data_IF_862203222916
#
_entry.id   IF_862203222916
#
_cell.length_a   1.000
_cell.length_b   1.000
_cell.length_c   1.000
_cell.angle_alpha   90.00
_cell.angle_beta   90.00
_cell.angle_gamma   90.00
#
_symmetry.space_group_name_H-M   'P 1'
#
loop_
_entity.id
_entity.type
_entity.pdbx_description
1 polymer ?
#
# COMPACT_ATOMS: atom_id res chain seq x y z
N UNK A 1 -36.59 -54.11 1.34
CA UNK A 1 -37.88 -52.14 0.90
C UNK A 1 -36.74 -50.89 1.26
N UNK A 2 -36.44 -50.87 2.43
CA UNK A 2 -35.81 -49.77 3.04
C UNK A 2 -34.66 -48.87 2.39
N UNK A 3 -33.76 -49.86 2.66
CA UNK A 3 -32.23 -49.91 2.48
C UNK A 3 -32.11 -49.08 1.13
N UNK A 4 -33.41 -49.64 0.24
CA UNK A 4 -33.13 -49.30 -1.83
C UNK A 4 -33.56 -47.82 -1.93
N UNK A 5 -34.55 -47.55 -1.04
CA UNK A 5 -34.96 -46.08 -0.75
C UNK A 5 -34.29 -45.17 -0.79
N UNK A 6 -33.66 -44.86 0.74
CA UNK A 6 -32.70 -44.35 1.42
C UNK A 6 -31.09 -44.37 0.70
N UNK A 7 -30.93 -45.25 -0.32
CA UNK A 7 -29.51 -45.00 -1.39
C UNK A 7 -29.77 -44.29 -2.48
N UNK A 8 -31.73 -44.88 -3.04
CA UNK A 8 -31.81 -43.70 -3.95
C UNK A 8 -31.97 -42.42 -3.33
N UNK A 9 -32.44 -41.98 -2.22
CA UNK A 9 -32.09 -40.45 -1.88
C UNK A 9 -31.37 -39.76 -1.82
N UNK A 10 -29.93 -40.56 -1.32
CA UNK A 10 -29.05 -40.24 -1.02
C UNK A 10 -28.26 -39.90 -2.15
N UNK A 11 -28.10 -40.73 -3.50
CA UNK A 11 -27.82 -40.92 -4.68
C UNK A 11 -28.34 -39.17 -5.37
N UNK A 12 -30.11 -39.25 -5.58
CA UNK A 12 -30.22 -37.64 -5.33
C UNK A 12 -29.85 -36.66 -4.63
N UNK A 13 -30.21 -36.70 -3.40
CA UNK A 13 -28.87 -35.74 -2.68
C UNK A 13 -27.33 -35.26 -2.86
N UNK A 14 -26.60 -35.99 -3.41
CA UNK A 14 -25.13 -35.96 -4.17
C UNK A 14 -25.57 -35.52 -5.89
N UNK A 15 -26.42 -35.10 -6.56
CA UNK A 15 -26.33 -34.54 -7.75
C UNK A 15 -27.20 -32.65 -7.75
N UNK A 16 -26.88 -32.09 -6.90
CA UNK A 16 -26.96 -31.27 -6.90
C UNK A 16 -25.32 -30.18 -7.30
N UNK A 17 -25.82 -30.53 -8.48
CA UNK A 17 -24.17 -29.87 -9.15
C UNK A 17 -24.77 -28.45 -8.71
N UNK A 18 -23.41 -27.31 -8.21
CA UNK A 18 -23.58 -26.61 -8.23
C UNK A 18 -24.11 -25.40 -9.80
N UNK A 19 -25.12 -25.40 -9.99
CA UNK A 19 -25.40 -24.42 -11.48
C UNK A 19 -24.44 -23.36 -10.79
N UNK A 20 -23.52 -22.62 -11.17
CA UNK A 20 -22.86 -21.62 -11.45
C UNK A 20 -23.29 -21.30 -12.35
N UNK A 21 -24.32 -19.88 -12.51
CA UNK A 21 -25.19 -19.53 -13.66
C UNK A 21 -23.71 -18.16 -14.06
N UNK A 22 -23.49 -18.36 -15.51
CA UNK A 22 -22.87 -17.54 -15.76
C UNK A 22 -22.95 -16.24 -15.74
N UNK A 23 -22.21 -15.38 -14.75
CA UNK A 23 -22.42 -14.10 -14.64
C UNK A 23 -22.32 -13.41 -15.67
N UNK A 24 -22.80 -12.76 -16.18
CA UNK A 24 -23.02 -11.62 -17.33
C UNK A 24 -21.99 -10.86 -17.06
N UNK A 25 -20.93 -11.31 -17.82
CA UNK A 25 -19.56 -10.16 -18.52
C UNK A 25 -19.88 -8.99 -18.87
N UNK A 26 -20.83 -7.99 -18.32
CA UNK A 26 -21.23 -6.85 -18.27
C UNK A 26 -19.62 -5.69 -18.22
N UNK A 27 -18.91 -6.04 -19.57
CA UNK A 27 -18.10 -5.05 -20.07
C UNK A 27 -18.66 -3.81 -19.38
N UNK A 28 -17.51 -2.92 -17.87
CA UNK A 28 -18.54 -1.61 -17.51
C UNK A 28 -18.92 -2.10 -16.02
N UNK A 29 -19.08 -3.12 -15.46
CA UNK A 29 -19.78 -3.01 -14.32
C UNK A 29 -18.79 -3.03 -13.16
N UNK A 30 -19.03 -2.48 -12.16
CA UNK A 30 -17.74 -2.80 -10.95
C UNK A 30 -18.27 -3.79 -10.30
N UNK A 31 -18.42 -5.02 -10.57
CA UNK A 31 -18.59 -6.63 -9.92
C UNK A 31 -17.09 -6.49 -8.51
N UNK A 32 -17.78 -6.35 -7.88
CA UNK A 32 -16.78 -6.71 -6.64
C UNK A 32 -15.98 -7.79 -6.65
N UNK A 33 -14.82 -7.56 -7.41
CA UNK A 33 -13.90 -8.83 -7.58
C UNK A 33 -12.89 -7.73 -7.06
N UNK A 34 -12.68 -8.83 -5.40
CA UNK A 34 -11.38 -8.14 -4.58
C UNK A 34 -10.19 -9.00 -4.71
N UNK A 35 -9.74 -8.62 -6.33
CA UNK A 35 -8.70 -9.81 -7.04
C UNK A 35 -8.44 -8.16 -7.77
N UNK A 36 -7.44 -7.58 -7.08
CA UNK A 36 -5.90 -6.73 -7.45
C UNK A 36 -6.38 -6.56 -8.63
N UNK A 37 -7.35 -5.38 -9.10
CA UNK A 37 -7.20 -4.59 -10.68
C UNK A 37 -6.18 -3.37 -10.10
N UNK A 38 -5.32 -3.03 -11.02
CA UNK A 38 -4.84 -1.69 -10.81
C UNK A 38 -5.82 -1.29 -10.35
N UNK A 39 -5.77 0.37 -9.20
CA UNK A 39 -6.49 1.23 -9.47
C UNK A 39 -6.02 2.64 -10.52
N UNK A 40 -7.32 2.38 -11.02
CA UNK A 40 -7.81 3.63 -12.43
C UNK A 40 -8.28 4.19 -11.73
N UNK A 41 -8.43 4.91 -11.21
CA UNK A 41 -9.34 6.53 -11.07
C UNK A 41 -9.79 7.51 -12.31
N UNK A 42 -11.37 8.06 -12.36
CA UNK A 42 -11.91 8.67 -13.23
C UNK A 42 -12.03 9.76 -12.68
N UNK A 43 -10.99 11.07 -12.57
CA UNK A 43 -11.61 12.50 -11.73
C UNK A 43 -11.74 13.29 -13.08
N UNK A 44 -12.03 12.89 -14.16
CA UNK A 44 -12.05 13.92 -15.41
C UNK A 44 -12.96 14.56 -15.62
N UNK A 45 -12.63 16.14 -16.50
CA UNK A 45 -13.59 17.08 -16.34
C UNK A 45 -14.23 16.99 -18.29
N UNK A 46 -14.94 16.33 -18.43
CA UNK A 46 -15.52 17.05 -19.79
C UNK A 46 -15.44 18.43 -20.61
N UNK A 47 -15.21 19.34 -19.55
CA UNK A 47 -14.85 20.67 -20.54
C UNK A 47 -13.57 20.93 -20.30
N UNK A 48 -12.54 20.73 -19.63
CA UNK A 48 -11.20 20.41 -19.67
C UNK A 48 -10.42 19.54 -20.15
N UNK A 49 -9.33 19.96 -20.50
CA UNK A 49 -8.05 18.75 -20.78
C UNK A 49 -7.80 17.59 -19.78
N UNK A 50 -7.89 16.60 -19.66
CA UNK A 50 -7.64 15.87 -19.29
C UNK A 50 -5.73 15.10 -19.17
N UNK A 51 -5.48 14.65 -18.61
CA UNK A 51 -3.96 13.98 -17.73
C UNK A 51 -4.04 12.61 -17.30
N UNK A 52 -3.04 11.68 -17.91
CA UNK A 52 -3.16 10.64 -17.02
C UNK A 52 -1.87 10.44 -15.96
N UNK A 53 -1.86 10.71 -14.92
CA UNK A 53 -1.11 10.77 -13.63
C UNK A 53 -1.38 9.15 -13.08
N UNK A 54 0.67 9.18 -11.93
CA UNK A 54 0.66 7.70 -11.29
C UNK A 54 0.62 8.38 -9.84
N UNK A 55 0.14 7.61 -8.77
CA UNK A 55 -0.04 7.54 -7.29
C UNK A 55 0.20 6.45 -6.85
N UNK A 56 1.61 6.42 -6.45
CA UNK A 56 2.01 5.68 -5.60
C UNK A 56 2.45 5.42 -4.09
N UNK A 57 2.75 3.91 -3.69
CA UNK A 57 3.47 4.37 -1.79
C UNK A 57 1.99 4.59 -1.07
N UNK A 58 2.47 5.32 0.10
CA UNK A 58 1.42 5.11 1.13
C UNK A 58 0.82 5.74 1.33
N UNK A 59 -0.61 5.59 0.30
CA UNK A 59 -2.04 6.76 0.22
C UNK A 59 -2.91 5.57 0.50
N UNK A 60 -4.64 6.17 0.76
CA UNK A 60 -5.41 5.06 0.66
C UNK A 60 -5.96 4.21 -0.24
N UNK A 61 -5.58 4.79 -1.57
CA UNK A 61 -5.64 4.52 -2.95
C UNK A 61 -4.63 4.82 -3.78
N UNK A 62 -3.74 3.75 -3.69
CA UNK A 62 -2.54 4.14 -4.71
C UNK A 62 -3.28 3.22 -6.48
N UNK A 63 -2.57 3.93 -6.93
CA UNK A 63 -3.10 3.53 -8.71
C UNK A 63 -2.81 4.91 -9.84
N UNK A 64 -2.87 4.51 -10.72
CA UNK A 64 -3.83 5.75 -12.30
C UNK A 64 -4.77 6.78 -11.81
N UNK A 65 -4.46 7.92 -12.16
CA UNK A 65 -5.57 8.71 -11.82
C UNK A 65 -5.85 9.64 -13.54
N UNK A 66 -6.81 9.62 -13.60
CA UNK A 66 -7.32 10.39 -14.61
C UNK A 66 -7.57 12.17 -14.09
N UNK A 67 -7.08 12.86 -14.33
CA UNK A 67 -7.06 14.45 -13.42
C UNK A 67 -7.42 15.36 -15.00
N UNK A 68 -8.32 16.40 -14.48
CA UNK A 68 -7.74 17.76 -15.04
C UNK A 68 -6.57 18.37 -15.38
N UNK A 69 -6.18 18.68 -16.67
CA UNK A 69 -4.78 19.26 -16.66
C UNK A 69 -4.50 20.52 -15.55
N UNK A 70 -3.45 21.05 -15.00
CA UNK A 70 -3.41 22.10 -14.01
C UNK A 70 -4.10 21.11 -12.14
N UNK A 71 -4.22 20.03 -12.13
CA UNK A 71 -4.32 19.86 -11.28
C UNK A 71 -3.15 19.74 -10.31
N UNK A 72 -3.36 19.92 -9.17
CA UNK A 72 -2.07 19.95 -8.46
C UNK A 72 -1.53 18.96 -7.00
N UNK A 73 -0.54 18.32 -6.82
CA UNK A 73 -0.65 17.33 -6.23
C UNK A 73 -0.97 17.04 -4.86
N UNK A 74 -1.48 18.02 -4.26
CA UNK A 74 -1.81 17.85 -2.91
C UNK A 74 -3.41 17.82 -3.50
N UNK A 75 -3.98 18.36 -4.55
CA UNK A 75 -5.27 18.13 -5.04
C UNK A 75 -5.70 16.16 -5.14
N UNK A 76 -4.54 15.84 -6.06
CA UNK A 76 -4.17 14.14 -6.17
C UNK A 76 -3.97 13.56 -5.07
N UNK A 77 -3.46 13.64 -3.91
CA UNK A 77 -3.01 13.31 -2.78
C UNK A 77 -4.52 13.13 -1.91
N UNK A 78 -5.21 14.65 -2.42
CA UNK A 78 -6.59 14.25 -1.92
C UNK A 78 -7.62 13.28 -2.43
N UNK A 79 -7.71 13.29 -3.90
CA UNK A 79 -8.48 12.62 -4.49
C UNK A 79 -7.72 10.28 -4.56
N UNK A 80 -6.80 10.60 -3.95
CA UNK A 80 -6.04 9.36 -3.38
C UNK A 80 -6.82 9.03 -1.61
N UNK A 81 -7.60 9.63 -1.23
CA UNK A 81 -8.02 9.69 0.10
C UNK A 81 -7.26 10.22 1.41
N UNK A 82 -6.45 10.57 0.77
CA UNK A 82 -4.75 11.16 2.22
C UNK A 82 -3.78 10.01 1.65
N UNK A 83 -2.94 10.52 2.58
CA UNK A 83 -1.31 9.74 3.33
C UNK A 83 -2.03 8.45 4.07
N UNK A 84 -1.74 7.28 4.32
CA UNK A 84 -1.90 6.86 5.18
C UNK A 84 -1.06 6.98 6.30
N UNK A 85 -1.39 6.18 7.58
CA UNK A 85 -0.35 6.76 8.76
C UNK A 85 0.80 5.91 8.78
N UNK A 86 0.99 5.11 7.87
CA UNK A 86 2.95 4.65 8.12
C UNK A 86 3.07 5.58 6.31
N UNK A 87 2.62 6.56 6.41
CA UNK A 87 3.01 7.21 4.91
C UNK A 87 4.59 8.53 5.72
N UNK A 88 5.46 8.52 5.03
CA UNK A 88 6.76 9.54 5.28
C UNK A 88 6.45 10.59 4.65
N UNK A 89 5.76 11.82 5.56
CA UNK A 89 5.45 13.22 4.88
C UNK A 89 6.29 13.82 4.40
N UNK A 90 7.52 14.06 5.08
CA UNK A 90 8.74 14.46 4.98
C UNK A 90 9.35 14.38 3.61
N UNK A 91 9.40 13.10 2.54
CA UNK A 91 10.12 12.85 1.50
C UNK A 91 9.06 12.59 0.58
N UNK A 92 7.39 13.45 0.37
CA UNK A 92 6.86 13.04 -1.08
C UNK A 92 7.62 13.43 -2.26
N UNK A 93 7.88 12.75 -3.40
CA UNK A 93 8.55 12.39 -4.26
C UNK A 93 7.76 12.93 -5.45
N UNK A 94 7.90 13.88 -6.16
CA UNK A 94 7.60 13.69 -8.07
C UNK A 94 8.11 13.57 -8.91
N UNK A 95 7.76 12.72 -9.83
CA UNK A 95 8.79 12.72 -10.95
C UNK A 95 8.23 12.85 -12.11
N UNK A 96 9.00 14.36 -12.79
CA UNK A 96 8.71 14.41 -14.11
C UNK A 96 8.98 14.03 -15.08
N UNK A 97 8.31 13.65 -15.93
CA UNK A 97 8.72 12.65 -17.22
C UNK A 97 8.24 13.29 -18.32
N UNK A 98 9.55 14.07 -18.87
CA UNK A 98 9.48 14.30 -20.51
C UNK A 98 9.80 13.55 -21.33
N UNK A 99 9.80 13.99 -22.48
CA UNK A 99 10.34 13.30 -23.67
C UNK A 99 11.46 14.29 -24.25
N UNK A 100 12.32 13.08 -24.25
CA UNK A 100 13.65 13.43 -24.32
C UNK A 100 14.69 14.49 -23.91
N UNK A 101 13.77 14.35 -22.10
CA UNK A 101 14.79 15.48 -21.15
C UNK A 101 14.70 14.19 -20.40
N UNK A 102 16.07 14.43 -18.89
CA UNK A 102 16.41 13.44 -17.84
C UNK A 102 15.20 13.90 -16.64
N UNK A 103 14.50 12.69 -16.72
CA UNK A 103 13.67 12.88 -15.27
C UNK A 103 14.03 13.82 -14.24
N UNK A 104 13.07 14.51 -13.95
CA UNK A 104 13.59 15.79 -12.91
C UNK A 104 12.72 15.31 -11.39
N UNK A 105 13.51 14.93 -10.50
CA UNK A 105 12.57 14.49 -9.35
C UNK A 105 12.34 16.13 -8.64
N UNK A 106 11.50 16.35 -8.06
CA UNK A 106 11.25 17.40 -6.83
C UNK A 106 11.03 16.70 -5.22
N UNK A 107 11.30 17.47 -4.54
CA UNK A 107 10.68 16.47 -3.35
C UNK A 107 10.29 17.74 -2.67
N UNK A 108 9.52 16.89 -1.55
CA UNK A 108 8.38 17.91 -0.72
C UNK A 108 7.96 17.29 0.57
N UNK A 109 8.20 18.19 1.20
CA UNK A 109 8.25 18.06 3.14
C UNK A 109 6.23 18.87 3.53
N UNK A 110 5.65 17.58 3.63
CA UNK A 110 4.50 17.93 3.99
C UNK A 110 3.74 18.22 5.79
N UNK A 111 5.15 17.34 6.00
CA UNK A 111 5.01 17.33 7.73
C UNK A 111 4.76 18.47 8.64
N UNK A 112 5.19 19.91 7.87
CA UNK A 112 4.80 21.10 8.18
C UNK A 112 3.26 21.11 8.73
N UNK A 113 2.43 20.89 7.53
CA UNK A 113 1.06 21.01 7.31
C UNK A 113 0.42 20.35 8.03
N UNK A 114 0.65 19.32 8.65
CA UNK A 114 0.12 18.23 9.72
C UNK A 114 0.50 18.35 10.78
N UNK A 115 1.75 18.23 11.56
CA UNK A 115 2.50 17.80 12.20
C UNK A 115 2.66 19.30 13.03
N UNK A 116 2.88 20.20 12.47
CA UNK A 116 3.78 21.17 13.24
C UNK A 116 2.92 22.88 13.60
N UNK A 117 2.85 23.27 14.48
CA UNK A 117 2.22 24.70 14.27
C UNK A 117 2.46 25.73 13.63
N UNK A 118 3.79 25.49 13.16
CA UNK A 118 4.13 26.78 11.86
C UNK A 118 4.18 26.30 10.98
N UNK A 119 4.21 26.79 10.08
CA UNK A 119 4.71 26.72 8.23
C UNK A 119 5.95 26.96 8.32
N UNK A 120 7.08 26.44 8.36
CA UNK A 120 8.37 26.67 8.27
C UNK A 120 8.96 26.69 6.29
N UNK A 121 7.87 26.10 5.51
CA UNK A 121 8.98 25.79 4.32
C UNK A 121 7.61 26.75 3.40
N UNK A 122 8.29 27.39 2.21
CA UNK A 122 7.02 28.21 1.46
C UNK A 122 6.76 27.10 0.56
N UNK A 123 5.18 26.70 0.46
CA UNK A 123 4.94 25.58 0.08
C UNK A 123 4.20 25.94 -1.59
N UNK A 124 5.21 25.81 -2.46
CA UNK A 124 4.35 25.84 -3.63
C UNK A 124 4.46 24.89 -4.49
N UNK A 125 2.68 24.26 -4.37
CA UNK A 125 2.10 23.00 -5.07
C UNK A 125 1.97 22.95 -6.65
N UNK A 126 3.26 22.06 -6.71
CA UNK A 126 3.69 21.83 -8.35
C UNK A 126 1.93 21.33 -8.80
N UNK A 127 1.89 21.91 -10.10
CA UNK A 127 0.96 21.07 -11.19
C UNK A 127 1.50 19.98 -12.05
N UNK A 128 0.37 19.04 -11.99
CA UNK A 128 1.29 17.72 -12.80
C UNK A 128 0.59 17.83 -13.87
N UNK A 129 1.73 17.14 -14.68
CA UNK A 129 1.77 16.98 -16.06
C UNK A 129 1.74 15.68 -16.63
N UNK A 130 0.80 15.44 -17.95
CA UNK A 130 0.61 14.11 -18.09
C UNK A 130 2.35 12.73 -18.32
N UNK A 131 1.69 11.81 -17.30
CA UNK A 131 2.89 10.87 -17.21
C UNK A 131 3.75 11.10 -16.18
N UNK A 132 3.53 12.10 -15.12
CA UNK A 132 4.62 12.95 -13.98
C UNK A 132 3.65 11.29 -13.04
N UNK A 133 4.77 11.00 -11.80
CA UNK A 133 4.68 10.19 -11.04
C UNK A 133 4.55 10.72 -10.13
N UNK A 134 3.96 10.12 -9.00
CA UNK A 134 3.75 10.67 -7.51
C UNK A 134 4.29 9.51 -6.81
N UNK A 135 5.15 9.71 -5.81
CA UNK A 135 5.48 8.47 -4.77
C UNK A 135 5.67 9.12 -3.63
N UNK A 136 4.48 8.13 -2.45
CA UNK A 136 4.73 8.44 -1.32
C UNK A 136 5.74 7.37 -0.45
N UNK A 137 6.72 7.98 -0.07
CA UNK A 137 7.40 6.70 0.81
C UNK A 137 6.65 6.21 1.88
N UNK A 138 6.88 4.90 2.32
CA UNK A 138 6.04 4.85 4.00
C UNK A 138 7.79 5.60 4.44
N UNK A 139 7.22 5.73 6.06
CA UNK A 139 8.42 5.92 7.16
C UNK A 139 8.88 4.54 7.28
N UNK A 140 10.33 5.24 6.96
CA UNK A 140 11.18 3.76 7.45
C UNK A 140 11.06 2.89 8.49
N UNK A 141 10.87 1.51 8.18
CA UNK A 141 10.62 0.81 9.45
C UNK A 141 11.54 0.28 9.79
N UNK A 142 11.42 1.42 11.23
CA UNK A 142 12.65 0.50 12.54
C UNK A 142 12.47 -0.10 12.41
N UNK A 143 13.33 -1.39 12.05
CA UNK A 143 12.81 -2.75 12.92
C UNK A 143 13.52 -3.08 14.39
N UNK A 144 13.28 -2.00 15.04
CA UNK A 144 13.41 -1.90 16.44
C UNK A 144 13.20 -3.19 17.11
N UNK A 145 12.30 -4.21 16.56
CA UNK A 145 12.40 -5.38 17.60
C UNK A 145 13.24 -6.49 16.89
N UNK A 146 13.25 -6.71 15.83
CA UNK A 146 14.23 -7.29 15.18
C UNK A 146 15.48 -6.63 15.63
N UNK A 147 15.99 -6.24 15.74
CA UNK A 147 17.30 -5.44 16.28
C UNK A 147 17.04 -6.04 18.02
N UNK A 148 16.89 -5.48 19.10
CA UNK A 148 15.70 -5.99 20.30
C UNK A 148 15.85 -7.42 20.52
N UNK A 149 15.12 -8.24 19.73
CA UNK A 149 15.37 -9.86 19.81
C UNK A 149 16.87 -9.91 19.50
N UNK A 150 17.04 -9.63 18.14
CA UNK A 150 18.51 -9.80 18.13
C UNK A 150 19.96 -9.86 19.30
N UNK A 151 19.85 -8.54 19.69
CA UNK A 151 20.69 -8.18 20.88
C UNK A 151 20.21 -8.94 22.36
N UNK A 152 18.86 -8.69 22.36
CA UNK A 152 18.38 -10.35 23.41
C UNK A 152 19.08 -11.53 22.94
N UNK A 153 19.55 -12.04 21.85
CA UNK A 153 19.59 -13.41 21.88
C UNK A 153 21.31 -13.37 22.35
N UNK A 154 21.87 -12.26 21.89
CA UNK A 154 23.34 -12.47 22.46
C UNK A 154 23.40 -12.27 23.53
N UNK A 155 22.80 -11.35 24.25
CA UNK A 155 23.05 -11.71 25.64
C UNK A 155 22.29 -12.63 26.66
N UNK A 156 21.36 -13.24 26.22
CA UNK A 156 21.38 -14.62 27.29
C UNK A 156 22.18 -15.66 26.41
N UNK A 157 22.95 -15.68 25.41
CA UNK A 157 23.88 -16.61 25.16
C UNK A 157 24.79 -16.82 25.63
N UNK A 158 25.39 -15.23 25.80
CA UNK A 158 26.60 -14.58 26.82
C UNK A 158 26.36 -15.64 28.24
N UNK A 159 24.76 -15.01 28.64
CA UNK A 159 24.64 -14.97 30.00
C UNK A 159 24.86 -16.86 30.25
N UNK A 160 24.28 -17.43 29.37
CA UNK A 160 24.07 -18.88 29.68
C UNK A 160 25.62 -19.27 29.71
N UNK A 161 26.40 -19.42 28.78
CA UNK A 161 27.40 -19.45 28.71
C UNK A 161 28.75 -19.25 29.84
N UNK A 162 27.73 -17.88 30.56
CA UNK A 162 29.09 -17.51 31.56
C UNK A 162 28.44 -18.20 33.08
N UNK A 163 26.92 -17.93 33.36
CA UNK A 163 26.38 -19.57 34.30
C UNK A 163 26.93 -20.60 34.07
N UNK A 164 27.18 -21.43 32.79
CA UNK A 164 27.66 -22.78 32.60
C UNK A 164 29.28 -22.83 33.37
N UNK A 165 30.14 -21.72 32.69
CA UNK A 165 31.48 -21.91 33.30
C UNK A 165 31.56 -21.70 34.70
N UNK A 166 30.39 -20.98 35.52
CA UNK A 166 30.41 -20.54 36.79
C UNK A 166 30.30 -21.86 37.55
N UNK A 167 29.13 -22.46 37.24
CA UNK A 167 28.67 -24.20 37.31
C UNK A 167 29.69 -25.32 37.60
N UNK A 168 30.66 -25.45 36.29
CA UNK A 168 31.79 -25.96 36.24
C UNK A 168 32.65 -25.54 37.23
N UNK A 169 33.03 -24.27 37.48
CA UNK A 169 33.85 -24.28 38.54
C UNK A 169 33.54 -24.58 39.96
N UNK A 170 32.06 -24.39 40.36
CA UNK A 170 31.79 -24.39 41.78
C UNK A 170 31.39 -26.01 41.64
N UNK A 171 31.40 -26.62 40.83
CA UNK A 171 31.43 -28.16 41.43
C UNK A 171 32.71 -28.97 41.55
N UNK A 172 33.84 -28.41 40.86
CA UNK A 172 35.11 -28.95 40.97
C UNK A 172 35.90 -28.00 42.40
N UNK A 173 35.45 -27.37 43.14
CA UNK A 173 36.03 -26.90 44.07
C UNK A 173 34.77 -27.47 45.57
#
# INVERSE_FOLDING_TARGET
>A
MKIKLFLTIFLLAGSQTFLFSQDDIQIGSLGSRSGQAGGLFDYSNPNAVNIKVQLWGYVRYPGSYIVPSGTSINELISFAGGPNNDASLDDIRVTKIKEGAPAKMLKYNYNDMMWEDEIKTQINFVKLEAGDIVVVPGEPRYFAREDIAFYLGIVTTLASLTALILSIISFNN
#
